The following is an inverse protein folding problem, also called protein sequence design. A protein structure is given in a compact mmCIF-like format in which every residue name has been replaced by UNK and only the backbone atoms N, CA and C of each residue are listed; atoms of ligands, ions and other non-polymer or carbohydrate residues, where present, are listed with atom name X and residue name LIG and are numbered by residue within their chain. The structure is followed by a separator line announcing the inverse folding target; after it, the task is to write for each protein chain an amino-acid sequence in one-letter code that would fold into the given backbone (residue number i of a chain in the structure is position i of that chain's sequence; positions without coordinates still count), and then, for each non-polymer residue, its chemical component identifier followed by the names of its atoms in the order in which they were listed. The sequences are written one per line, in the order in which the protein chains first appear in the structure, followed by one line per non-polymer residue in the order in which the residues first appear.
data_IF_351430384474
#
_entry.id   IF_351430384474
#
_cell.length_a   1.000
_cell.length_b   1.000
_cell.length_c   1.000
_cell.angle_alpha   90.00
_cell.angle_beta   90.00
_cell.angle_gamma   90.00
#
_symmetry.space_group_name_H-M   'P 1'
#
loop_
_entity.id
_entity.type
_entity.pdbx_description
1 polymer ?
#
# COMPACT_ATOMS: atom_id res chain seq x y z
N UNK A 1 23.50 -7.00 14.98
CA UNK A 1 22.89 -7.81 14.32
C UNK A 1 21.49 -7.52 13.18
N UNK A 2 20.57 -7.04 14.03
CA UNK A 2 19.57 -6.95 13.05
C UNK A 2 19.46 -5.88 12.23
N UNK A 3 20.39 -4.83 12.64
CA UNK A 3 20.62 -3.89 10.67
C UNK A 3 21.45 -4.40 9.99
N UNK A 4 21.83 -5.75 9.99
CA UNK A 4 22.66 -5.94 8.90
C UNK A 4 21.34 -7.36 7.99
N UNK A 5 21.02 -7.96 8.98
CA UNK A 5 19.80 -9.17 8.08
C UNK A 5 19.00 -8.36 7.35
N UNK A 6 18.06 -7.14 7.78
CA UNK A 6 17.48 -6.38 7.14
C UNK A 6 17.99 -5.54 5.72
N UNK A 7 19.56 -4.84 5.98
CA UNK A 7 19.90 -4.37 4.56
C UNK A 7 20.17 -5.42 3.48
N UNK A 8 20.77 -6.67 3.78
CA UNK A 8 20.72 -8.04 2.92
C UNK A 8 19.58 -8.52 2.80
N UNK A 9 18.41 -8.66 3.18
CA UNK A 9 16.71 -8.90 2.65
C UNK A 9 16.60 -7.54 1.61
N UNK A 10 16.48 -6.47 1.88
CA UNK A 10 15.92 -5.63 0.79
C UNK A 10 16.97 -5.57 -0.32
N UNK A 11 18.53 -5.52 -0.14
CA UNK A 11 19.49 -6.05 -1.23
C UNK A 11 18.89 -7.12 -1.80
N UNK A 12 18.77 -8.38 -1.34
CA UNK A 12 18.04 -9.23 -2.32
C UNK A 12 16.91 -9.47 -2.53
N UNK A 13 15.83 -8.58 -2.43
CA UNK A 13 14.55 -8.25 -2.79
C UNK A 13 14.75 -7.20 -3.70
N UNK A 14 15.77 -6.08 -3.58
CA UNK A 14 15.82 -5.25 -5.71
C UNK A 14 16.92 -6.24 -5.86
N UNK A 15 17.23 -6.70 -6.06
CA UNK A 15 18.35 -7.70 -6.96
C UNK A 15 16.90 -8.82 -7.99
N UNK A 16 16.37 -9.50 -6.70
CA UNK A 16 14.99 -10.19 -7.40
C UNK A 16 14.38 -9.36 -8.63
N UNK A 17 14.09 -7.82 -7.54
CA UNK A 17 13.26 -7.32 -8.43
C UNK A 17 13.70 -6.82 -10.36
N UNK A 18 14.87 -6.89 -9.83
CA UNK A 18 15.52 -5.96 -11.54
C UNK A 18 15.77 -7.38 -12.54
N UNK A 19 16.39 -8.86 -11.91
CA UNK A 19 16.23 -9.73 -12.64
C UNK A 19 15.35 -10.07 -13.14
N UNK A 20 14.27 -9.94 -12.16
CA UNK A 20 12.56 -10.76 -12.69
C UNK A 20 12.44 -9.28 -14.13
N UNK A 21 12.59 -7.68 -13.82
CA UNK A 21 12.07 -6.92 -14.78
C UNK A 21 12.73 -7.37 -16.16
N UNK A 22 14.45 -7.02 -15.76
CA UNK A 22 15.39 -7.92 -17.15
C UNK A 22 14.48 -9.15 -18.03
N UNK A 23 13.84 -10.24 -17.14
CA UNK A 23 13.62 -11.44 -17.86
C UNK A 23 12.00 -10.77 -18.65
N UNK A 24 11.18 -9.94 -17.77
CA UNK A 24 10.07 -10.12 -17.93
C UNK A 24 9.51 -8.74 -19.33
N UNK A 25 10.42 -7.59 -19.13
CA UNK A 25 10.49 -6.89 -20.13
C UNK A 25 9.97 -6.63 -21.29
N UNK A 26 11.08 -7.66 -22.01
CA UNK A 26 11.41 -8.01 -23.14
C UNK A 26 10.23 -8.85 -23.67
N UNK A 27 9.27 -9.77 -22.86
CA UNK A 27 7.84 -10.59 -23.16
C UNK A 27 6.87 -9.38 -23.14
N UNK A 28 6.99 -8.58 -22.59
CA UNK A 28 5.99 -7.60 -22.49
C UNK A 28 5.55 -6.80 -23.38
N UNK A 29 7.11 -6.71 -24.29
CA UNK A 29 7.52 -5.32 -25.05
C UNK A 29 6.70 -6.06 -26.59
N UNK A 30 7.14 -7.50 -26.70
CA UNK A 30 7.36 -8.24 -27.87
C UNK A 30 5.08 -8.79 -28.15
N UNK A 31 4.64 -8.97 -26.65
CA UNK A 31 2.82 -8.95 -27.02
C UNK A 31 2.32 -7.75 -27.35
N UNK A 32 2.72 -6.62 -26.79
CA UNK A 32 2.65 -4.97 -27.03
C UNK A 32 2.78 -4.71 -28.33
N UNK A 33 3.99 -5.32 -28.72
CA UNK A 33 3.60 -4.89 -30.46
C UNK A 33 3.05 -5.75 -31.39
N UNK A 34 2.45 -7.43 -30.55
CA UNK A 34 1.65 -7.71 -31.67
C UNK A 34 -0.10 -7.35 -31.38
N UNK A 35 -0.03 -6.04 -30.87
CA UNK A 35 -1.36 -5.26 -30.61
C UNK A 35 -1.93 -4.92 -31.89
N UNK A 36 -3.09 -5.25 -31.97
CA UNK A 36 -3.66 -4.78 -33.47
C UNK A 36 -5.06 -3.80 -32.71
N UNK A 37 -5.83 -3.30 -33.46
CA UNK A 37 -7.14 -2.36 -33.33
C UNK A 37 -8.10 -3.43 -33.14
N UNK A 38 -8.12 -4.56 -33.64
CA UNK A 38 -8.98 -5.67 -32.68
C UNK A 38 -8.81 -6.67 -32.59
N UNK A 39 -7.18 -6.67 -31.81
CA UNK A 39 -6.78 -7.97 -30.92
C UNK A 39 -6.00 -6.91 -29.50
N UNK A 40 -6.54 -6.36 -28.71
CA UNK A 40 -6.32 -6.03 -27.35
C UNK A 40 -4.61 -6.96 -27.02
N UNK A 41 -3.84 -5.88 -26.43
CA UNK A 41 -2.79 -6.46 -25.33
C UNK A 41 -2.82 -7.21 -24.45
N UNK A 42 -2.58 -8.46 -24.84
CA UNK A 42 -2.58 -10.06 -23.59
C UNK A 42 -1.69 -10.08 -22.31
N UNK A 43 -2.02 -8.33 -21.71
CA UNK A 43 -1.42 -8.31 -20.80
C UNK A 43 -2.19 -8.12 -19.68
N UNK A 44 -2.20 -8.23 -18.20
CA UNK A 44 -2.47 -8.01 -17.32
C UNK A 44 -1.37 -7.03 -16.39
N UNK A 45 -2.12 -5.93 -15.21
CA UNK A 45 -1.45 -4.66 -14.41
C UNK A 45 -1.40 -5.38 -13.16
N UNK A 46 -0.91 -5.42 -12.24
CA UNK A 46 -0.65 -5.59 -10.46
C UNK A 46 0.32 -4.64 -10.14
N UNK A 47 -0.56 -3.92 -9.22
CA UNK A 47 -0.14 -2.35 -8.76
C UNK A 47 -0.39 -3.16 -7.10
N UNK A 48 -0.05 -2.12 -6.24
CA UNK A 48 0.01 -1.97 -5.06
C UNK A 48 0.91 -2.73 -3.76
N UNK A 49 0.11 -3.48 -3.05
CA UNK A 49 0.73 -4.22 -1.75
C UNK A 49 0.84 -5.92 -2.45
N UNK A 50 1.42 -6.10 -3.51
CA UNK A 50 2.30 -6.83 -3.45
C UNK A 50 4.18 -7.30 -4.02
N UNK A 51 4.42 -8.31 -3.66
CA UNK A 51 6.32 -8.57 -3.36
C UNK A 51 6.90 -7.69 -5.26
N UNK A 52 5.84 -8.07 -6.38
CA UNK A 52 6.70 -7.85 -7.66
C UNK A 52 5.48 -6.91 -8.22
N UNK A 53 5.22 -5.45 -8.28
CA UNK A 53 4.36 -5.09 -8.94
C UNK A 53 4.83 -4.58 -10.48
N UNK A 54 3.85 -4.97 -11.32
CA UNK A 54 4.16 -4.51 -12.74
C UNK A 54 3.27 -5.33 -13.63
N UNK A 55 3.59 -5.43 -15.04
CA UNK A 55 2.68 -6.04 -16.29
C UNK A 55 3.09 -7.42 -16.02
N UNK A 56 1.91 -8.91 -16.15
CA UNK A 56 1.99 -9.54 -16.29
C UNK A 56 1.19 -9.98 -18.06
N UNK A 57 2.15 -10.98 -18.67
CA UNK A 57 1.25 -11.96 -19.49
C UNK A 57 -0.43 -12.40 -18.77
N UNK A 58 -1.37 -12.00 -20.01
CA UNK A 58 -2.48 -12.83 -19.57
C UNK A 58 -2.58 -14.14 -20.41
N UNK A 59 -2.92 -15.17 -19.47
CA UNK A 59 -2.17 -16.66 -20.21
C UNK A 59 -4.12 -17.08 -19.79
N UNK A 60 -4.36 -17.89 -20.92
CA UNK A 60 -5.45 -18.57 -20.88
C UNK A 60 -6.17 -18.78 -19.62
N UNK A 61 -7.58 -18.41 -19.22
CA UNK A 61 -8.06 -18.96 -17.99
C UNK A 61 -7.62 -18.06 -16.49
N UNK A 62 -6.87 -17.08 -16.94
CA UNK A 62 -6.06 -16.55 -15.80
C UNK A 62 -6.96 -15.74 -14.82
N UNK A 63 -6.73 -16.21 -13.85
CA UNK A 63 -8.10 -15.85 -12.54
C UNK A 63 -7.19 -14.53 -11.45
N UNK A 64 -7.82 -13.87 -11.05
CA UNK A 64 -7.24 -12.87 -10.14
C UNK A 64 -6.55 -13.11 -9.30
N UNK A 65 -6.23 -14.53 -8.31
CA UNK A 65 -5.51 -15.18 -7.56
C UNK A 65 -3.79 -15.56 -8.37
N UNK A 66 -4.33 -15.49 -9.77
CA UNK A 66 -3.03 -16.26 -10.47
C UNK A 66 -2.18 -14.96 -10.69
N UNK A 67 -3.01 -13.55 -10.92
CA UNK A 67 -1.88 -12.35 -11.66
C UNK A 67 -1.01 -12.23 -9.88
N UNK A 68 -1.96 -12.16 -9.04
CA UNK A 68 -1.53 -11.87 -7.98
C UNK A 68 -0.34 -12.77 -7.45
N UNK A 69 -0.38 -14.08 -7.50
CA UNK A 69 0.59 -15.09 -7.27
C UNK A 69 1.92 -14.66 -8.25
N UNK A 70 1.56 -14.13 -9.98
CA UNK A 70 2.56 -13.73 -10.72
C UNK A 70 2.97 -12.37 -10.45
N UNK A 71 2.50 -11.55 -9.33
CA UNK A 71 3.39 -10.10 -8.92
C UNK A 71 4.02 -10.85 -7.64
N UNK A 72 4.03 -12.21 -7.18
CA UNK A 72 4.94 -12.97 -6.06
C UNK A 72 3.70 -13.04 -5.01
N UNK A 73 2.57 -13.23 -4.94
CA UNK A 73 1.98 -12.65 -3.77
C UNK A 73 1.51 -11.62 -3.14
N UNK A 74 0.65 -11.13 -1.51
CA UNK A 74 0.55 -10.39 -0.91
C UNK A 74 2.13 -10.04 -0.34
N UNK A 75 2.16 -8.65 -0.19
CA UNK A 75 2.96 -8.47 1.15
C UNK A 75 2.89 -7.77 2.07
N UNK A 76 3.24 -7.73 3.44
CA UNK A 76 2.32 -7.51 4.74
C UNK A 76 1.93 -6.34 4.69
N UNK A 77 0.75 -6.48 5.49
CA UNK A 77 -0.38 -5.32 5.60
C UNK A 77 -1.28 -4.73 3.99
N UNK A 78 -0.98 -5.90 3.37
CA UNK A 78 -2.03 -5.81 2.17
C UNK A 78 -3.58 -5.83 2.61
N UNK A 79 -4.52 -5.32 2.31
CA UNK A 79 -5.57 -5.43 2.56
C UNK A 79 -6.19 -6.52 1.12
N UNK A 80 -6.40 -7.82 1.44
CA UNK A 80 -6.94 -8.62 0.94
C UNK A 80 -8.60 -8.84 0.43
N UNK A 81 -9.50 -8.10 1.53
CA UNK A 81 -10.69 -8.04 1.36
C UNK A 81 -11.29 -6.93 0.30
N UNK A 82 -10.84 -6.01 -0.32
CA UNK A 82 -10.94 -5.16 -0.81
C UNK A 82 -10.07 -4.84 -2.10
N UNK A 83 -9.94 -5.73 -3.13
CA UNK A 83 -8.85 -5.79 -4.07
C UNK A 83 -9.43 -4.98 -4.91
N UNK A 84 -9.07 -4.07 -5.55
CA UNK A 84 -9.85 -3.29 -6.99
C UNK A 84 -9.21 -3.95 -8.00
N UNK A 85 -10.47 -3.76 -8.81
CA UNK A 85 -10.43 -4.65 -10.21
C UNK A 85 -11.16 -3.66 -11.20
N UNK A 86 -10.05 -2.66 -11.94
CA UNK A 86 -10.45 -1.83 -12.74
C UNK A 86 -10.46 -2.58 -14.45
N UNK A 87 -11.28 -2.72 -14.90
CA UNK A 87 -11.46 -3.37 -16.30
C UNK A 87 -12.46 -2.26 -17.58
N UNK A 88 -11.76 -2.06 -18.79
CA UNK A 88 -11.87 -1.53 -19.57
C UNK A 88 -12.57 -2.08 -20.41
N UNK A 89 -13.91 -1.44 -21.21
CA UNK A 89 -14.90 -1.98 -21.72
C UNK A 89 -14.91 -1.03 -22.87
N UNK A 90 -15.22 -1.61 -23.79
CA UNK A 90 -15.35 -0.07 -25.22
C UNK A 90 -17.57 -0.81 -25.41
N UNK A 91 -17.91 0.54 -24.80
CA UNK A 91 -19.38 0.77 -25.19
C UNK A 91 -19.69 2.18 -25.84
N UNK A 92 -20.22 2.30 -27.29
CA UNK A 92 -20.35 3.17 -28.06
C UNK A 92 -19.82 3.80 -28.51
N UNK A 93 -18.84 2.97 -29.05
CA UNK A 93 -17.28 3.56 -29.36
C UNK A 93 -16.31 4.55 -27.91
N UNK A 94 -16.66 4.26 -27.05
CA UNK A 94 -15.97 5.05 -26.27
C UNK A 94 -15.44 3.92 -24.98
N UNK A 95 -14.20 4.20 -24.31
CA UNK A 95 -13.97 3.07 -23.50
C UNK A 95 -14.64 3.78 -22.10
N UNK A 96 -15.09 3.18 -21.71
CA UNK A 96 -15.39 3.22 -20.41
C UNK A 96 -14.52 2.36 -18.96
N UNK A 97 -13.95 3.11 -18.45
CA UNK A 97 -13.52 2.22 -16.78
C UNK A 97 -14.88 1.64 -15.79
N UNK A 98 -14.84 0.13 -15.58
CA UNK A 98 -15.28 -0.03 -14.61
C UNK A 98 -14.56 -0.54 -13.41
N UNK A 99 -14.74 -0.16 -12.46
CA UNK A 99 -13.81 -0.49 -11.29
C UNK A 99 -14.96 -1.41 -10.35
N UNK A 100 -14.62 -2.37 -9.71
CA UNK A 100 -15.26 -3.85 -8.94
C UNK A 100 -14.09 -4.09 -7.87
N UNK A 101 -14.60 -4.30 -6.61
CA UNK A 101 -14.09 -4.96 -5.35
C UNK A 101 -14.15 -6.32 -5.59
N UNK A 102 -13.26 -6.96 -5.32
CA UNK A 102 -12.80 -8.32 -5.03
C UNK A 102 -12.56 -8.92 -3.60
N UNK A 103 -13.09 -9.62 -3.10
CA UNK A 103 -12.71 -10.01 -1.41
C UNK A 103 -11.56 -11.59 -2.00
N UNK A 104 -10.53 -11.46 -1.93
CA UNK A 104 -9.87 -12.84 -2.36
C UNK A 104 -10.17 -13.89 -0.93
N UNK A 105 -10.71 -13.26 -0.01
CA UNK A 105 -11.26 -14.46 0.84
C UNK A 105 -12.29 -15.24 0.44
N UNK A 106 -13.30 -15.04 -0.51
CA UNK A 106 -14.27 -15.00 -1.40
C UNK A 106 -13.44 -16.18 -2.46
N UNK A 107 -13.97 -17.32 -2.22
CA UNK A 107 -12.73 -18.28 -3.51
C UNK A 107 -13.64 -18.37 -4.59
N UNK A 108 -15.17 -18.18 -4.74
CA UNK A 108 -15.75 -17.34 -6.51
C UNK A 108 -15.17 -16.92 -6.96
N UNK A 109 -15.13 -15.29 -5.55
CA UNK A 109 -14.56 -13.88 -6.45
C UNK A 109 -12.90 -14.12 -6.71
N UNK A 110 -12.27 -14.89 -5.88
CA UNK A 110 -10.49 -14.84 -5.97
C UNK A 110 -10.42 -15.75 -7.53
N UNK A 111 -11.26 -16.52 -7.96
CA UNK A 111 -10.86 -17.22 -9.10
C UNK A 111 -11.98 -15.96 -10.38
N UNK A 112 -12.03 -15.15 -9.92
CA UNK A 112 -12.76 -14.37 -11.34
C UNK A 112 -11.80 -14.32 -12.57
N UNK A 113 -12.16 -15.06 -13.45
CA UNK A 113 -11.27 -14.35 -14.73
C UNK A 113 -11.15 -13.04 -15.22
N UNK A 114 -10.11 -12.80 -15.11
CA UNK A 114 -9.05 -11.77 -15.88
C UNK A 114 -9.64 -11.62 -17.47
N UNK A 115 -9.72 -10.27 -17.76
CA UNK A 115 -9.20 -9.91 -19.33
C UNK A 115 -8.16 -8.98 -19.67
N UNK A 116 -7.76 -9.15 -20.67
CA UNK A 116 -6.79 -8.02 -21.52
C UNK A 116 -7.03 -6.90 -20.94
N UNK A 117 -5.92 -6.12 -20.42
CA UNK A 117 -5.67 -4.96 -19.74
C UNK A 117 -6.19 -4.78 -18.39
N UNK A 118 -7.05 -5.86 -18.26
CA UNK A 118 -7.73 -5.53 -16.59
C UNK A 118 -6.31 -5.17 -15.77
N UNK A 119 -6.77 -3.89 -14.58
CA UNK A 119 -5.58 -3.92 -13.45
C UNK A 119 -5.65 -3.88 -12.11
N UNK A 120 -5.40 -4.72 -11.78
CA UNK A 120 -5.46 -4.75 -10.47
C UNK A 120 -4.65 -4.26 -9.76
N UNK A 121 -5.42 -3.51 -8.40
CA UNK A 121 -4.43 -3.08 -7.60
C UNK A 121 -4.72 -3.48 -5.91
N UNK A 122 -4.36 -3.62 -4.79
CA UNK A 122 -4.09 -4.21 -3.62
C UNK A 122 -3.85 -3.49 -2.86
N UNK A 123 -4.64 -2.75 -2.02
CA UNK A 123 -4.69 -1.36 -1.54
C UNK A 123 -3.63 -2.41 -0.14
N UNK A 124 -3.45 -1.53 0.93
CA UNK A 124 -2.53 -1.50 1.70
C UNK A 124 -3.40 -0.85 3.11
N UNK A 125 -3.86 -1.65 3.48
CA UNK A 125 -4.19 -1.40 4.92
C UNK A 125 -3.14 -0.23 5.81
N UNK A 126 -3.46 0.70 6.34
CA UNK A 126 -2.67 1.68 7.10
C UNK A 126 -2.90 1.22 8.72
N UNK A 127 -1.93 -0.34 8.52
CA UNK A 127 -1.79 -0.46 9.92
C UNK A 127 -0.73 -0.20 10.36
N UNK A 128 -0.26 1.33 10.28
CA UNK A 128 0.86 2.36 10.77
C UNK A 128 -0.07 2.68 12.17
N UNK A 129 0.74 1.88 13.34
CA UNK A 129 0.58 2.05 14.92
C UNK A 129 1.06 3.41 14.78
N UNK A 130 0.03 4.31 15.62
CA UNK A 130 0.23 5.77 15.23
C UNK A 130 0.49 5.56 16.56
N UNK A 131 1.73 6.28 16.90
CA UNK A 131 2.40 6.61 17.78
C UNK A 131 2.44 8.14 18.57
N UNK A 132 2.40 9.03 19.76
CA UNK A 132 2.23 9.95 19.84
C UNK A 132 3.66 10.05 21.15
N UNK A 133 4.58 10.81 20.64
CA UNK A 133 5.70 11.41 21.51
C UNK A 133 5.08 12.13 23.11
N UNK A 134 5.50 11.83 24.23
CA UNK A 134 4.95 12.39 25.30
C UNK A 134 6.29 12.79 25.80
N UNK A 135 6.34 13.85 26.33
CA UNK A 135 7.60 14.77 26.41
C UNK A 135 7.15 15.53 27.72
N UNK A 136 8.47 16.00 28.21
CA UNK A 136 8.02 16.94 29.45
C UNK A 136 7.94 16.36 31.02
N UNK A 137 7.23 16.79 31.88
CA UNK A 137 7.02 16.34 33.32
C UNK A 137 6.26 15.21 33.34
N UNK A 138 6.59 14.12 33.17
CA UNK A 138 5.99 13.39 33.19
C UNK A 138 7.22 11.55 33.57
N UNK A 139 6.59 11.02 34.95
CA UNK A 139 7.62 10.13 35.33
C UNK A 139 8.21 8.99 33.78
N UNK A 140 7.26 8.77 33.01
CA UNK A 140 8.49 7.79 31.63
C UNK A 140 8.09 8.65 30.17
N UNK A 141 8.61 9.82 29.91
CA UNK A 141 8.89 10.44 28.46
C UNK A 141 9.03 9.44 27.51
N UNK A 142 8.26 9.69 26.29
CA UNK A 142 8.73 8.32 25.61
C UNK A 142 7.72 8.32 24.06
N UNK A 143 7.65 7.38 23.20
CA UNK A 143 6.83 7.62 22.35
C UNK A 143 6.33 5.75 23.15
N UNK A 144 4.67 5.95 22.58
CA UNK A 144 3.47 5.31 23.25
C UNK A 144 3.07 5.15 21.89
N UNK A 145 2.23 4.02 21.91
CA UNK A 145 1.65 3.81 20.73
C UNK A 145 -0.39 3.86 21.26
N UNK A 146 -1.08 4.52 20.69
CA UNK A 146 -2.05 5.06 20.79
C UNK A 146 -3.17 4.14 19.82
N UNK A 147 -4.40 3.76 20.59
CA UNK A 147 -5.70 3.22 20.28
C UNK A 147 -6.55 4.49 19.34
N UNK A 148 -7.19 4.29 18.38
CA UNK A 148 -8.73 5.20 18.01
C UNK A 148 -9.28 5.77 19.18
N UNK A 149 -9.00 5.17 20.17
CA UNK A 149 -10.08 5.68 21.35
C UNK A 149 -9.60 6.31 22.31
N UNK A 150 -8.11 6.07 22.64
CA UNK A 150 -7.73 6.43 23.92
C UNK A 150 -7.25 7.77 24.17
N UNK A 151 -7.67 8.27 25.47
CA UNK A 151 -8.12 9.31 25.55
C UNK A 151 -6.39 9.96 26.07
N UNK A 152 -6.20 11.14 26.49
CA UNK A 152 -5.14 11.77 27.04
C UNK A 152 -4.39 11.38 28.44
N UNK A 153 -5.90 11.29 29.30
CA UNK A 153 -5.66 10.79 30.61
C UNK A 153 -5.01 9.12 30.69
N UNK A 154 -5.45 8.86 29.61
CA UNK A 154 -4.69 7.28 30.06
C UNK A 154 -3.86 6.96 29.42
N UNK A 155 -3.14 8.32 28.24
CA UNK A 155 -1.96 8.13 27.71
C UNK A 155 -0.82 8.68 28.80
N UNK A 156 -1.39 9.66 29.69
CA UNK A 156 -0.21 10.26 30.42
C UNK A 156 -0.23 8.96 31.77
N UNK A 157 -1.51 8.68 32.37
CA UNK A 157 -1.17 7.43 32.84
C UNK A 157 -0.78 6.50 32.94
N UNK A 158 -0.36 5.97 31.56
CA UNK A 158 0.86 4.88 31.34
C UNK A 158 1.78 5.40 31.32
N UNK A 159 2.32 6.64 30.94
CA UNK A 159 3.57 7.61 31.54
C UNK A 159 3.67 7.93 32.75
N UNK A 160 3.05 7.17 33.53
CA UNK A 160 3.33 6.94 35.22
C UNK A 160 2.47 8.11 35.82
N UNK A 161 1.97 9.14 34.76
CA UNK A 161 1.30 10.46 35.24
C UNK A 161 2.48 11.97 35.46
N UNK A 162 2.14 12.74 36.26
CA UNK A 162 2.36 13.97 36.17
C UNK A 162 3.47 13.88 37.29
N UNK A 163 4.47 14.33 37.35
CA UNK A 163 5.43 14.60 38.29
C UNK A 163 4.97 16.05 39.34
N UNK A 164 5.76 16.17 40.40
CA UNK A 164 5.05 16.70 41.11
C UNK A 164 5.54 18.42 40.34
N UNK A 165 6.49 18.64 39.77
CA UNK A 165 6.70 19.74 39.04
C UNK A 165 6.13 20.07 37.87
N UNK A 166 5.19 19.15 37.19
CA UNK A 166 4.64 19.41 36.02
C UNK A 166 2.76 20.41 36.69
N UNK A 167 2.25 20.63 35.24
CA UNK A 167 1.47 21.25 35.55
C UNK A 167 0.11 20.95 34.33
N UNK A 168 -0.93 20.49 34.80
CA UNK A 168 -1.87 20.07 33.63
C UNK A 168 -2.26 21.67 32.65
N UNK A 169 -2.47 22.48 33.30
CA UNK A 169 -2.48 23.57 32.54
C UNK A 169 -1.76 24.25 31.48
N UNK A 170 -0.16 23.84 31.54
CA UNK A 170 0.75 23.42 30.71
C UNK A 170 0.88 22.75 29.54
N UNK A 171 0.00 21.91 29.58
CA UNK A 171 -0.10 20.77 28.79
C UNK A 171 0.12 21.43 26.90
N UNK A 172 0.58 21.40 26.33
CA UNK A 172 0.95 21.85 24.63
C UNK A 172 0.89 20.55 23.99
N UNK A 173 -0.34 20.32 22.93
CA UNK A 173 -0.66 19.04 21.73
C UNK A 173 -0.45 19.77 20.45
N UNK A 174 0.54 18.78 20.04
CA UNK A 174 1.46 19.44 18.73
C UNK A 174 0.87 18.25 17.69
N UNK A 175 0.23 18.40 16.41
CA UNK A 175 0.11 17.38 15.47
C UNK A 175 1.40 17.73 14.15
N UNK A 176 2.40 17.62 14.25
CA UNK A 176 3.63 17.06 12.86
C UNK A 176 2.63 17.84 11.56
N UNK A 177 1.43 16.96 11.42
CA UNK A 177 1.08 17.07 9.90
C UNK A 177 0.55 18.74 10.05
N UNK A 178 0.39 18.93 11.23
CA UNK A 178 -0.11 20.11 11.50
C UNK A 178 1.02 21.29 11.05
N UNK A 179 1.95 21.02 11.30
CA UNK A 179 3.24 22.11 11.57
C UNK A 179 3.50 21.86 10.01
N UNK A 180 3.78 21.23 9.56
CA UNK A 180 4.26 21.18 8.35
C UNK A 180 3.09 21.72 7.09
N UNK A 181 2.47 21.41 7.44
CA UNK A 181 0.65 22.07 6.04
C UNK A 181 0.93 23.78 6.40
N UNK A 182 1.28 24.09 7.70
CA UNK A 182 1.34 25.50 8.06
C UNK A 182 2.36 26.24 7.87
N UNK A 183 4.04 25.37 7.62
CA UNK A 183 5.29 25.81 7.37
C UNK A 183 5.07 26.17 5.62
N UNK A 184 4.93 24.62 5.20
CA UNK A 184 4.16 24.90 3.87
C UNK A 184 3.31 26.46 3.39
N UNK A 185 2.01 26.61 3.86
CA UNK A 185 1.82 27.72 3.11
C UNK A 185 2.08 28.94 3.83
N UNK A 186 3.21 29.04 4.71
CA UNK A 186 3.33 30.47 5.01
C UNK A 186 5.09 30.76 4.00
N UNK A 187 5.50 29.39 3.26
CA UNK A 187 6.33 29.22 2.54
C UNK A 187 6.04 30.08 0.96
N UNK A 188 4.96 29.72 0.73
CA UNK A 188 4.11 29.56 -0.34
C UNK A 188 3.06 31.45 -0.87
N UNK A 189 3.10 31.98 0.87
CA UNK A 189 3.05 33.30 0.87
C UNK A 189 4.02 34.19 0.99
N UNK A 190 4.79 33.91 0.49
CA UNK A 190 6.32 34.56 -0.04
C UNK A 190 6.34 34.88 -1.20
#
# INVERSE_FOLDING_TARGET
GDNDDARQDNLSLTLTNLCRRQLMDPVIDIIKRQTTSNNASKIVSVFGSVHFPGEYPLTKNMQLIDAIKSGGGLTDGAFDTDVELSRRTLSNKEYKTNNSFASLRDEKVSRLKLKALDVINVKQATQGIKTVSVKGEVYFPGEYPISENQTLTELIERAGGITKYGSVGAAFFQRESLKEAESERLRNAK
#
